data_IF_576097383410
#
_entry.id   IF_576097383410
#
_cell.length_a   1.000
_cell.length_b   1.000
_cell.length_c   1.000
_cell.angle_alpha   90.00
_cell.angle_beta   90.00
_cell.angle_gamma   90.00
#
_symmetry.space_group_name_H-M   'P 1'
#
loop_
_entity.id
_entity.type
_entity.pdbx_description
1 polymer ?
#
# COMPACT_ATOMS: atom_id res chain seq x y z
N UNK A 1 15.35 7.64 -25.62
CA UNK A 1 14.71 6.78 -24.22
C UNK A 1 15.09 6.90 -23.06
N UNK A 2 14.59 7.31 -21.83
CA UNK A 2 15.14 7.01 -20.59
C UNK A 2 15.90 6.00 -19.85
N UNK A 3 16.97 5.86 -19.66
CA UNK A 3 17.26 4.50 -19.17
C UNK A 3 16.18 4.54 -18.05
N UNK A 4 15.58 3.55 -17.77
CA UNK A 4 15.13 2.64 -16.54
C UNK A 4 16.26 2.34 -15.28
N UNK A 5 15.41 3.62 -14.02
CA UNK A 5 16.24 2.99 -12.82
C UNK A 5 15.38 1.98 -12.22
N UNK A 6 16.65 1.31 -12.01
CA UNK A 6 17.10 -0.53 -11.53
C UNK A 6 16.69 0.27 -9.43
N UNK A 7 16.96 -0.60 -9.09
CA UNK A 7 16.90 -0.38 -7.37
C UNK A 7 18.26 0.11 -6.74
N UNK A 8 19.25 -0.95 -7.72
CA UNK A 8 21.05 -0.01 -7.00
C UNK A 8 20.95 1.54 -7.69
N UNK A 9 20.43 1.58 -8.33
CA UNK A 9 20.77 2.99 -9.45
C UNK A 9 20.15 3.67 -8.69
N UNK A 10 18.75 3.88 -7.85
CA UNK A 10 18.16 4.80 -7.51
C UNK A 10 18.35 4.84 -5.82
N UNK A 11 19.32 3.89 -5.64
CA UNK A 11 19.88 4.22 -4.04
C UNK A 11 20.88 4.80 -4.49
N UNK A 12 21.61 4.95 -5.44
CA UNK A 12 22.78 5.98 -5.67
C UNK A 12 22.89 7.25 -6.02
N UNK A 13 21.99 7.31 -7.08
CA UNK A 13 20.99 8.87 -6.78
C UNK A 13 20.51 9.68 -5.62
N UNK A 14 19.59 8.76 -5.19
CA UNK A 14 19.62 9.23 -3.57
C UNK A 14 20.90 9.69 -2.54
N UNK A 15 21.77 8.43 -2.21
CA UNK A 15 22.91 8.60 -1.41
C UNK A 15 23.71 9.73 -1.53
N UNK A 16 24.36 10.03 -3.49
CA UNK A 16 25.04 11.32 -3.59
C UNK A 16 24.30 12.44 -3.56
N UNK A 17 22.99 12.46 -3.44
CA UNK A 17 22.52 13.93 -3.77
C UNK A 17 21.21 14.16 -2.36
N UNK A 18 22.05 15.09 -1.76
CA UNK A 18 20.96 15.81 -0.26
C UNK A 18 19.34 16.72 -0.75
N UNK A 19 19.85 16.77 -2.52
CA UNK A 19 18.59 17.49 -3.30
C UNK A 19 17.39 16.41 -3.86
N UNK A 20 18.49 15.10 -3.90
CA UNK A 20 17.29 13.57 -4.53
C UNK A 20 16.58 12.75 -4.08
N UNK A 21 16.00 13.18 -2.83
CA UNK A 21 15.16 12.57 -2.08
C UNK A 21 13.89 11.70 -2.84
N UNK A 22 13.85 10.16 -3.05
CA UNK A 22 13.31 9.29 -3.73
C UNK A 22 11.38 10.15 -4.08
N UNK A 23 11.39 11.12 -3.28
CA UNK A 23 9.72 11.41 -3.47
C UNK A 23 10.21 12.65 -4.27
N UNK A 24 10.85 13.69 -4.66
CA UNK A 24 11.00 14.34 -5.50
C UNK A 24 11.73 13.98 -6.91
N UNK A 25 12.66 12.42 -7.11
CA UNK A 25 12.60 11.84 -8.00
C UNK A 25 11.10 11.03 -8.34
N UNK A 26 10.17 10.75 -7.96
CA UNK A 26 9.15 10.44 -8.16
C UNK A 26 7.92 11.18 -8.66
N UNK A 27 8.45 12.53 -7.58
CA UNK A 27 7.40 13.64 -9.16
C UNK A 27 8.62 14.15 -10.00
N UNK A 28 9.85 14.39 -10.07
CA UNK A 28 10.12 14.33 -11.65
C UNK A 28 9.47 13.10 -12.58
N UNK A 29 9.85 12.07 -12.66
CA UNK A 29 9.47 11.12 -13.42
C UNK A 29 7.99 10.95 -13.37
N UNK A 30 7.56 10.76 -12.71
CA UNK A 30 5.89 10.44 -12.14
C UNK A 30 5.10 11.77 -12.03
N UNK A 31 5.25 13.17 -12.26
CA UNK A 31 4.99 14.56 -11.80
C UNK A 31 2.74 13.76 -11.24
N UNK A 32 2.30 13.53 -11.07
CA UNK A 32 0.56 12.90 -11.22
C UNK A 32 0.90 11.82 -9.83
N UNK A 33 1.52 10.95 -9.99
CA UNK A 33 1.42 9.93 -9.18
C UNK A 33 1.73 9.81 -7.64
N UNK A 34 1.84 10.93 -6.90
CA UNK A 34 1.80 11.00 -5.59
C UNK A 34 0.55 11.69 -5.03
N UNK A 35 0.11 12.38 -6.05
CA UNK A 35 -1.25 13.15 -5.86
C UNK A 35 -2.79 12.05 -6.13
N UNK A 36 -2.17 11.25 -7.40
CA UNK A 36 -2.80 10.00 -7.28
C UNK A 36 -2.79 8.88 -6.30
N UNK A 37 -1.28 9.07 -5.53
CA UNK A 37 -1.36 7.65 -4.42
C UNK A 37 -2.56 8.31 -3.38
N UNK A 38 -2.50 9.38 -3.09
CA UNK A 38 -2.87 10.11 -1.79
C UNK A 38 -4.24 9.80 -2.21
N UNK A 39 -5.34 10.41 -3.60
CA UNK A 39 -6.44 10.44 -4.13
C UNK A 39 -6.76 8.97 -3.53
N UNK A 40 -6.00 7.60 -3.83
CA UNK A 40 -6.80 6.59 -4.00
C UNK A 40 -6.79 6.04 -1.84
N UNK A 41 -5.44 6.56 -1.64
CA UNK A 41 -5.07 6.07 0.10
C UNK A 41 -6.38 7.01 0.79
N UNK A 42 -7.12 7.78 0.28
CA UNK A 42 -8.72 8.79 0.90
C UNK A 42 -9.66 7.65 0.19
N UNK A 43 -9.54 7.20 -0.73
CA UNK A 43 -11.23 6.46 -0.91
C UNK A 43 -10.98 4.83 -0.23
N UNK A 44 -9.70 4.78 -0.23
CA UNK A 44 -9.73 3.32 0.84
C UNK A 44 -10.03 3.88 2.26
N UNK A 45 -9.29 5.23 2.86
CA UNK A 45 -10.23 5.30 4.48
C UNK A 45 -11.63 5.29 4.13
N UNK A 46 -12.05 5.91 3.20
CA UNK A 46 -13.50 6.55 3.33
C UNK A 46 -14.21 5.12 3.26
N UNK A 47 -13.94 4.48 2.14
CA UNK A 47 -14.67 2.80 1.75
C UNK A 47 -14.69 1.69 3.45
N UNK A 48 -13.23 1.78 4.01
CA UNK A 48 -13.49 1.45 5.58
C UNK A 48 -14.34 1.94 6.39
N UNK A 49 -14.57 3.46 6.73
CA UNK A 49 -15.08 3.89 7.56
C UNK A 49 -16.41 3.80 6.99
N UNK A 50 -17.06 3.42 6.16
CA UNK A 50 -18.40 3.22 5.34
C UNK A 50 -18.87 1.60 5.98
N UNK A 51 -17.54 0.82 5.49
CA UNK A 51 -18.10 -0.33 6.14
C UNK A 51 -18.08 -0.78 7.88
N UNK A 52 -17.41 0.44 8.30
CA UNK A 52 -16.85 0.15 9.91
C UNK A 52 -18.55 0.65 10.69
N UNK A 53 -19.44 1.23 9.60
CA UNK A 53 -20.83 1.42 10.54
C UNK A 53 -21.90 0.53 10.28
N UNK A 54 -21.33 -0.87 9.69
CA UNK A 54 -21.86 -2.48 10.38
C UNK A 54 -21.07 -3.19 10.83
N UNK A 55 -19.86 -2.59 10.61
CA UNK A 55 -18.45 -3.86 11.27
C UNK A 55 -17.65 -2.76 11.70
N UNK A 56 -18.05 -2.65 12.85
CA UNK A 56 -16.68 -1.48 13.49
C UNK A 56 -15.32 -2.15 13.60
N UNK A 57 -14.78 -3.22 13.46
CA UNK A 57 -13.72 -3.87 13.45
C UNK A 57 -12.49 -4.27 12.26
N UNK A 58 -13.30 -4.01 11.14
CA UNK A 58 -13.14 -4.22 9.80
C UNK A 58 -11.59 -3.52 9.90
N UNK A 59 -11.13 -3.88 9.01
CA UNK A 59 -9.58 -3.30 8.26
C UNK A 59 -9.05 -4.09 7.16
N UNK A 60 -8.06 -3.36 6.59
CA UNK A 60 -7.35 -4.01 5.49
C UNK A 60 -6.64 -4.69 5.76
N UNK A 61 -5.95 -5.90 5.79
CA UNK A 61 -4.73 -6.66 5.86
C UNK A 61 -4.00 -6.68 4.42
N UNK A 62 -2.91 -6.58 4.64
CA UNK A 62 -1.93 -7.01 3.83
C UNK A 62 -0.96 -8.39 4.36
N UNK A 63 -1.19 -9.38 3.99
CA UNK A 63 -0.25 -10.64 3.89
C UNK A 63 -0.23 -11.76 3.11
N UNK A 64 0.62 -12.45 3.11
CA UNK A 64 0.97 -13.51 1.79
C UNK A 64 0.73 -12.59 0.90
N UNK A 65 0.97 -11.88 0.35
CA UNK A 65 1.03 -11.25 -0.97
C UNK A 65 -0.54 -10.43 -1.66
N UNK A 66 -1.02 -10.17 -1.04
CA UNK A 66 -2.65 -9.79 -1.22
C UNK A 66 -3.42 -8.71 -0.12
N UNK A 67 -4.04 -7.60 -1.28
CA UNK A 67 -4.58 -6.37 -0.16
C UNK A 67 -6.07 -6.86 0.23
N UNK A 68 -6.70 -7.53 1.36
CA UNK A 68 -8.10 -7.83 1.79
C UNK A 68 -8.55 -6.80 2.51
N UNK A 69 -9.64 -7.38 2.39
CA UNK A 69 -10.92 -6.50 3.23
C UNK A 69 -11.20 -7.63 3.90
N UNK A 70 -11.17 -6.91 5.35
CA UNK A 70 -11.46 -8.06 6.46
C UNK A 70 -13.20 -7.05 7.52
N UNK A 71 -13.35 -7.90 7.69
CA UNK A 71 -14.78 -7.97 8.47
C UNK A 71 -14.73 -7.59 10.20
N UNK A 72 -13.54 -7.65 10.44
CA UNK A 72 -12.89 -7.55 11.93
C UNK A 72 -11.33 -8.04 11.58
N UNK A 73 -10.62 -8.44 13.15
CA UNK A 73 -9.34 -8.74 12.70
C UNK A 73 -8.56 -9.56 12.13
N UNK A 74 -7.38 -9.39 11.81
CA UNK A 74 -6.76 -10.46 11.16
C UNK A 74 -6.25 -11.89 11.60
N UNK A 75 -6.43 -11.74 12.64
CA UNK A 75 -5.43 -12.34 13.68
C UNK A 75 -6.94 -12.73 14.87
N UNK A 76 -6.21 -14.33 15.60
CA UNK A 76 -6.80 -14.06 16.80
C UNK A 76 -5.58 -14.03 17.78
N UNK A 77 -5.75 -14.49 19.34
CA UNK A 77 -4.89 -15.19 19.38
C UNK A 77 -3.95 -16.17 19.16
N UNK A 78 -4.04 -16.94 18.74
CA UNK A 78 -3.40 -18.36 18.05
C UNK A 78 -3.56 -18.50 16.84
N UNK A 79 -3.68 -17.62 15.93
CA UNK A 79 -3.80 -17.88 14.59
C UNK A 79 -4.64 -16.93 13.28
N UNK A 80 -4.09 -16.43 12.12
CA UNK A 80 -4.70 -15.63 11.39
C UNK A 80 -5.88 -15.76 11.43
N UNK A 81 -6.84 -15.28 10.89
CA UNK A 81 -8.14 -15.28 10.81
C UNK A 81 -9.08 -14.98 9.58
N UNK A 82 -8.35 -16.07 8.77
CA UNK A 82 -8.68 -15.90 7.63
C UNK A 82 -10.58 -15.83 6.79
N UNK A 83 -11.59 -16.34 8.07
CA UNK A 83 -12.96 -16.61 8.00
C UNK A 83 -13.80 -15.18 7.61
N UNK A 84 -12.79 -14.49 8.63
CA UNK A 84 -13.08 -12.38 8.58
C UNK A 84 -13.06 -11.66 7.04
N UNK A 85 -11.95 -12.38 5.86
CA UNK A 85 -11.80 -11.93 4.34
C UNK A 85 -13.23 -12.44 3.88
N UNK A 86 -13.88 -10.77 3.57
CA UNK A 86 -14.56 -10.39 2.89
C UNK A 86 -14.36 -10.13 0.86
N UNK A 87 -13.39 -9.64 1.10
CA UNK A 87 -12.94 -9.17 -0.42
C UNK A 87 -11.10 -9.42 -0.73
N UNK A 88 -10.90 -9.86 -1.76
CA UNK A 88 -9.36 -9.96 -1.96
C UNK A 88 -9.50 -8.86 -3.31
N UNK A 89 -7.93 -8.00 -3.16
CA UNK A 89 -8.40 -7.64 -4.12
C UNK A 89 -7.79 -8.21 -5.58
N UNK A 90 -8.27 -7.95 -6.79
CA UNK A 90 -7.67 -8.23 -8.11
C UNK A 90 -6.89 -7.82 -8.65
N UNK A 91 -5.24 -8.12 -8.99
CA UNK A 91 -4.46 -7.87 -9.76
C UNK A 91 -3.76 -6.67 -8.70
N UNK A 92 -4.14 -5.83 -7.92
CA UNK A 92 -2.97 -5.42 -6.70
C UNK A 92 -2.27 -6.10 -6.53
N UNK A 93 -1.04 -6.14 -6.03
CA UNK A 93 0.33 -6.56 -5.50
C UNK A 93 0.78 -5.52 -4.47
N UNK A 94 0.67 -5.65 -3.46
CA UNK A 94 1.26 -5.52 -2.11
C UNK A 94 2.07 -6.01 -1.32
N UNK A 95 3.60 -5.38 -1.47
CA UNK A 95 4.27 -6.56 -0.31
C UNK A 95 3.82 -6.64 1.20
N UNK A 96 4.37 -8.13 1.24
CA UNK A 96 3.85 -8.12 2.86
C UNK A 96 5.32 -7.41 3.77
N UNK A 97 5.00 -7.47 5.05
CA UNK A 97 5.99 -6.85 5.63
C UNK A 97 7.40 -7.97 5.90
N UNK A 98 8.46 -7.80 6.26
CA UNK A 98 9.42 -6.86 7.12
C UNK A 98 10.34 -5.72 6.43
N UNK A 99 10.33 -4.33 6.41
CA UNK A 99 10.68 -3.53 6.27
C UNK A 99 11.64 -3.17 6.91
#
# INVERSE_FOLDING_TARGET
>A
MGKRLNTERLREIIDESEDHQAYFLLCEKCPTAARRFYRLTKALTKLREDVRKEFPDAEYYTGSGGFNLLLGESHTDESPNQKLRAVSAVGLHVGDGDW
#
